data_IF_608672414651
#
_entry.id   IF_608672414651
#
_cell.length_a   1.000
_cell.length_b   1.000
_cell.length_c   1.000
_cell.angle_alpha   90.00
_cell.angle_beta   90.00
_cell.angle_gamma   90.00
#
_symmetry.space_group_name_H-M   'P 1'
#
loop_
_entity.id
_entity.type
_entity.pdbx_description
1 polymer ?
#
# COMPACT_ATOMS: atom_id res chain seq x y z
N UNK A 1 16.25 -8.97 -14.89
CA UNK A 1 14.96 -7.70 -14.88
C UNK A 1 14.41 -7.33 -13.81
N UNK A 2 14.19 -6.32 -13.52
CA UNK A 2 13.79 -5.50 -11.91
C UNK A 2 12.55 -5.50 -12.19
N UNK A 3 11.37 -5.70 -11.40
CA UNK A 3 9.92 -5.17 -11.41
C UNK A 3 9.61 -3.28 -11.94
N UNK A 4 10.57 -3.46 -11.29
CA UNK A 4 10.51 -1.66 -10.97
C UNK A 4 11.20 -1.42 -12.39
N UNK A 5 11.92 -2.30 -13.49
CA UNK A 5 12.13 -1.18 -14.69
C UNK A 5 11.14 -1.51 -15.64
N UNK A 6 10.13 -2.87 -15.27
CA UNK A 6 9.15 -2.98 -15.90
C UNK A 6 8.19 -1.64 -16.12
N UNK A 7 8.09 -1.30 -14.60
CA UNK A 7 6.91 -0.41 -14.24
C UNK A 7 7.72 1.12 -14.88
N UNK A 8 8.77 1.08 -14.64
CA UNK A 8 9.39 2.48 -15.37
C UNK A 8 9.09 2.79 -17.37
N UNK A 9 9.66 1.12 -17.79
CA UNK A 9 9.47 1.02 -19.23
C UNK A 9 7.84 1.29 -19.79
N UNK A 10 7.11 0.08 -19.06
CA UNK A 10 5.55 0.43 -18.97
C UNK A 10 5.34 2.14 -19.07
N UNK A 11 5.33 2.85 -18.38
CA UNK A 11 5.24 4.26 -18.10
C UNK A 11 5.64 4.73 -19.23
N UNK A 12 6.96 4.78 -19.70
CA UNK A 12 7.49 5.59 -20.79
C UNK A 12 7.02 5.10 -22.04
N UNK A 13 6.29 3.75 -22.07
CA UNK A 13 5.59 3.46 -23.62
C UNK A 13 4.08 4.14 -23.62
N UNK A 14 3.37 3.62 -22.83
CA UNK A 14 2.36 3.71 -22.54
C UNK A 14 1.77 4.80 -21.41
N UNK A 15 2.09 5.73 -21.01
CA UNK A 15 1.75 6.78 -20.01
C UNK A 15 0.40 7.03 -19.72
N UNK A 16 0.08 7.31 -20.73
CA UNK A 16 -1.70 8.12 -21.05
C UNK A 16 -2.69 6.86 -21.28
N UNK A 17 -2.14 6.20 -21.85
CA UNK A 17 -2.96 4.50 -21.41
C UNK A 17 -3.53 3.98 -19.90
N UNK A 18 -4.88 3.69 -19.92
CA UNK A 18 -5.56 3.58 -19.01
C UNK A 18 -5.33 1.91 -18.53
N UNK A 19 -4.75 1.75 -17.34
CA UNK A 19 -3.54 1.12 -16.58
C UNK A 19 -4.63 0.01 -15.72
N UNK A 20 -5.46 0.71 -15.30
CA UNK A 20 -6.51 0.22 -14.85
C UNK A 20 -7.67 0.56 -14.81
N UNK A 21 -9.13 -0.41 -14.66
CA UNK A 21 -10.42 0.16 -14.64
C UNK A 21 -11.06 -0.52 -13.61
N UNK A 22 -12.12 -0.13 -12.94
CA UNK A 22 -13.18 -0.47 -11.59
C UNK A 22 -14.02 0.29 -11.76
N UNK A 23 -15.10 -0.48 -11.14
CA UNK A 23 -16.55 -0.75 -10.83
C UNK A 23 -16.73 0.43 -9.52
N UNK A 24 -17.20 2.00 -8.99
CA UNK A 24 -17.29 2.35 -8.08
C UNK A 24 -19.02 2.77 -8.34
N UNK A 25 -19.22 1.86 -7.03
CA UNK A 25 -21.22 1.79 -7.25
C UNK A 25 -21.48 1.31 -8.85
N UNK A 26 -22.15 2.53 -9.25
CA UNK A 26 -22.29 2.23 -11.04
C UNK A 26 -21.51 3.19 -12.14
N UNK A 27 -20.55 3.82 -11.38
CA UNK A 27 -19.65 4.49 -12.17
C UNK A 27 -18.39 3.73 -12.28
N UNK A 28 -18.03 3.69 -13.64
CA UNK A 28 -16.91 3.21 -14.22
C UNK A 28 -15.18 4.37 -14.20
N UNK A 29 -14.60 3.99 -12.72
CA UNK A 29 -13.52 4.60 -12.97
C UNK A 29 -11.92 4.06 -13.53
N UNK A 30 -11.02 4.91 -13.92
CA UNK A 30 -10.04 4.37 -14.69
C UNK A 30 -8.84 5.51 -13.97
N UNK A 31 -7.55 4.84 -14.05
CA UNK A 31 -6.13 5.50 -14.10
C UNK A 31 -5.82 5.46 -15.05
N UNK A 32 -4.44 6.22 -15.50
CA UNK A 32 -3.42 5.49 -16.32
C UNK A 32 -2.44 4.81 -15.76
N UNK A 33 -1.06 4.53 -16.68
CA UNK A 33 -0.15 4.40 -15.97
C UNK A 33 0.71 5.76 -15.44
N UNK A 34 0.54 6.19 -16.03
CA UNK A 34 1.30 7.47 -15.32
C UNK A 34 0.72 7.91 -13.61
N UNK A 35 -0.65 7.58 -13.73
CA UNK A 35 -1.46 8.52 -12.70
C UNK A 35 -0.96 7.01 -11.57
N UNK A 36 -1.26 5.87 -11.68
CA UNK A 36 -0.72 4.78 -10.96
C UNK A 36 0.54 5.00 -10.49
N UNK A 37 1.86 5.25 -11.50
CA UNK A 37 2.61 5.36 -11.38
C UNK A 37 3.83 6.22 -10.02
N UNK A 38 2.07 7.14 -10.17
CA UNK A 38 2.61 8.57 -8.95
C UNK A 38 2.83 7.38 -7.76
N UNK A 39 1.48 7.48 -7.38
CA UNK A 39 0.69 6.43 -6.60
C UNK A 39 1.95 5.19 -5.54
N UNK A 40 2.68 4.52 -7.05
CA UNK A 40 3.63 3.48 -6.48
C UNK A 40 4.82 4.01 -5.83
N UNK A 41 5.37 4.87 -6.47
CA UNK A 41 6.46 5.82 -6.14
C UNK A 41 6.09 6.58 -4.89
N UNK A 42 5.62 7.30 -4.63
CA UNK A 42 4.73 7.60 -3.18
C UNK A 42 4.67 6.91 -1.92
N UNK A 43 4.52 5.82 -2.14
CA UNK A 43 4.24 4.74 -1.28
C UNK A 43 5.68 4.41 -1.20
N UNK A 44 6.19 3.71 -2.00
CA UNK A 44 8.05 3.26 -1.71
C UNK A 44 8.59 4.26 -1.49
N UNK A 45 8.60 5.51 -1.37
CA UNK A 45 9.20 6.86 -1.36
C UNK A 45 9.14 6.78 0.38
N UNK A 46 7.59 7.27 0.83
CA UNK A 46 6.97 7.23 2.12
C UNK A 46 7.59 6.14 3.23
N UNK A 47 7.34 4.80 2.46
CA UNK A 47 8.08 3.72 3.31
C UNK A 47 9.55 3.77 3.44
N UNK A 48 10.22 4.06 2.97
CA UNK A 48 11.94 4.36 2.82
C UNK A 48 12.08 5.62 3.88
N UNK A 49 11.12 7.00 3.60
CA UNK A 49 11.40 8.22 4.31
C UNK A 49 10.59 8.03 6.15
N UNK A 50 10.07 6.41 6.23
CA UNK A 50 9.65 6.34 7.64
C UNK A 50 10.30 5.32 8.17
N UNK A 51 11.72 5.05 7.58
CA UNK A 51 12.65 3.85 8.21
C UNK A 51 12.13 2.84 7.32
N UNK A 52 11.64 2.13 7.07
CA UNK A 52 10.97 0.69 6.91
C UNK A 52 11.75 0.08 5.67
N UNK A 53 13.26 0.58 5.11
CA UNK A 53 13.98 -0.26 4.19
C UNK A 53 14.62 -1.60 5.04
N UNK A 54 14.25 -2.89 4.12
CA UNK A 54 15.22 -3.30 4.94
C UNK A 54 13.59 -4.58 5.60
N UNK A 55 12.00 -4.06 5.71
CA UNK A 55 11.83 -4.58 6.55
C UNK A 55 10.40 -5.10 6.15
N UNK A 56 9.79 -6.11 6.30
CA UNK A 56 8.08 -6.50 6.03
C UNK A 56 7.04 -5.87 6.31
N UNK A 57 6.57 -6.04 5.09
CA UNK A 57 4.80 -4.92 5.48
C UNK A 57 3.92 -6.05 5.02
N UNK A 58 3.07 -6.06 5.81
CA UNK A 58 2.08 -7.14 5.44
C UNK A 58 0.81 -6.13 5.06
N UNK A 59 0.02 -6.89 4.08
CA UNK A 59 -0.76 -6.65 3.37
C UNK A 59 -2.38 -6.82 3.40
N UNK A 60 -3.08 -6.40 3.83
CA UNK A 60 -4.70 -7.17 3.92
C UNK A 60 -5.25 -6.54 3.39
N UNK A 61 -6.23 -7.16 2.63
CA UNK A 61 -7.19 -6.60 1.66
C UNK A 61 -8.06 -7.26 0.69
N UNK A 62 -8.97 -6.56 0.04
CA UNK A 62 -9.67 -7.34 -1.32
C UNK A 62 -8.93 -6.59 -2.26
N UNK A 63 -8.60 -6.91 -3.62
CA UNK A 63 -8.41 -6.48 -4.53
C UNK A 63 -8.95 -5.07 -4.85
N UNK A 64 -7.83 -3.76 -4.98
CA UNK A 64 -8.36 -3.09 -4.81
C UNK A 64 -7.29 -2.03 -5.97
N UNK A 65 -7.95 -0.45 -6.56
CA UNK A 65 -6.54 0.46 -7.23
C UNK A 65 -5.93 0.45 -5.95
N UNK A 66 -5.91 0.71 -4.68
CA UNK A 66 -4.95 0.84 -3.72
C UNK A 66 -4.15 -0.13 -3.10
N UNK A 67 -4.73 -1.21 -3.21
CA UNK A 67 -3.68 -2.65 -2.45
C UNK A 67 -2.80 -2.78 -3.92
N UNK A 68 -3.31 -2.83 -4.96
CA UNK A 68 -2.15 -2.95 -6.51
C UNK A 68 -0.72 -1.97 -6.02
N UNK A 69 -1.45 -0.72 -5.81
CA UNK A 69 -0.52 0.08 -6.09
C UNK A 69 0.27 0.25 -4.79
N UNK A 70 0.07 0.00 -3.80
CA UNK A 70 0.62 -0.44 -2.42
C UNK A 70 1.93 -1.33 -2.60
N UNK A 71 1.12 -2.87 -2.98
CA UNK A 71 2.03 -3.83 -3.23
C UNK A 71 2.82 -3.94 -4.15
N UNK A 72 2.42 -3.20 -5.41
CA UNK A 72 4.20 -2.79 -6.22
C UNK A 72 4.81 -1.39 -5.94
N UNK A 73 4.21 -0.30 -4.49
CA UNK A 73 4.89 -0.34 -3.77
C UNK A 73 6.06 -0.40 -3.22
N UNK A 74 5.75 -1.63 -2.32
CA UNK A 74 6.58 -2.08 -1.47
C UNK A 74 7.08 -2.85 -2.15
N UNK A 75 7.47 -3.97 -3.37
CA UNK A 75 8.15 -4.69 -3.64
C UNK A 75 9.35 -4.06 -4.59
N UNK A 76 9.16 -2.55 -4.84
CA UNK A 76 9.81 -1.80 -5.94
C UNK A 76 10.60 -1.16 -4.93
N UNK A 77 10.71 -0.83 -3.57
CA UNK A 77 11.48 -0.47 -2.14
C UNK A 77 12.38 -1.39 -2.13
N UNK A 78 12.83 -1.20 -1.45
CA UNK A 78 13.69 -1.66 -0.45
C UNK A 78 13.01 -2.57 0.68
N UNK A 79 12.30 -3.04 0.66
CA UNK A 79 10.98 -3.58 1.21
C UNK A 79 10.49 -4.95 0.77
N UNK A 80 9.81 -5.85 1.94
CA UNK A 80 9.52 -6.82 1.30
C UNK A 80 8.06 -6.91 1.86
N UNK A 81 7.16 -7.55 1.11
CA UNK A 81 5.64 -7.53 1.07
C UNK A 81 5.17 -8.75 1.52
N UNK A 82 4.59 -8.77 2.29
CA UNK A 82 3.53 -10.14 2.60
C UNK A 82 2.37 -10.07 2.42
N UNK A 83 1.63 -10.41 1.38
CA UNK A 83 0.36 -10.27 1.37
C UNK A 83 -0.04 -11.21 2.34
N UNK A 84 -1.53 -11.23 2.85
CA UNK A 84 -2.65 -12.23 3.68
C UNK A 84 -3.39 -12.08 3.07
N UNK A 85 -4.00 -13.77 2.81
CA UNK A 85 -5.49 -13.95 2.62
C UNK A 85 -6.16 -12.95 3.60
N UNK A 86 -7.16 -12.01 2.81
CA UNK A 86 -8.37 -11.38 3.59
C UNK A 86 -9.47 -12.17 4.13
N UNK A 87 -9.83 -13.40 3.54
CA UNK A 87 -10.52 -14.00 4.12
C UNK A 87 -10.67 -15.01 5.27
N UNK A 88 -9.15 -14.99 5.87
CA UNK A 88 -9.15 -15.77 7.24
C UNK A 88 -9.19 -14.86 8.46
N UNK A 89 -9.48 -15.75 9.07
CA UNK A 89 -9.97 -15.21 10.86
C UNK A 89 -8.81 -13.98 11.37
N UNK A 90 -9.37 -13.15 12.14
CA UNK A 90 -8.40 -12.18 12.89
C UNK A 90 -7.31 -12.85 13.40
N UNK A 91 -7.82 -13.89 14.34
CA UNK A 91 -6.53 -14.59 15.12
C UNK A 91 -5.51 -15.36 14.30
N UNK A 92 -5.90 -16.00 13.12
CA UNK A 92 -4.74 -16.22 11.70
C UNK A 92 -4.25 -15.02 11.19
N UNK A 93 -4.62 -14.40 10.86
CA UNK A 93 -3.82 -12.91 10.18
C UNK A 93 -3.35 -12.29 11.62
N UNK A 94 -3.14 -12.69 12.95
CA UNK A 94 -2.58 -12.13 14.11
C UNK A 94 -1.08 -13.08 13.88
N UNK A 95 -1.46 -13.98 14.07
CA UNK A 95 -0.55 -15.36 14.02
C UNK A 95 0.51 -14.92 12.67
N UNK A 96 -0.02 -14.86 11.68
CA UNK A 96 0.40 -14.48 10.26
C UNK A 96 1.45 -13.33 10.31
N UNK A 97 0.89 -12.32 10.61
CA UNK A 97 2.00 -10.75 11.00
C UNK A 97 3.22 -11.38 11.88
N UNK A 98 2.64 -11.52 13.18
CA UNK A 98 3.63 -12.27 13.82
C UNK A 98 4.68 -12.85 13.37
N UNK A 99 4.45 -14.07 13.06
CA UNK A 99 4.91 -14.99 12.19
C UNK A 99 5.65 -14.34 10.89
N UNK A 100 5.59 -13.59 9.98
CA UNK A 100 6.32 -12.75 9.11
C UNK A 100 7.28 -11.66 9.67
N UNK A 101 7.28 -11.23 10.92
CA UNK A 101 7.85 -10.32 11.12
C UNK A 101 7.75 -9.01 10.81
N UNK A 102 6.66 -8.52 10.80
CA UNK A 102 6.14 -7.44 9.83
C UNK A 102 6.01 -6.24 10.75
N UNK A 103 6.13 -5.47 10.42
CA UNK A 103 6.69 -4.15 11.48
C UNK A 103 5.82 -2.91 10.21
N UNK A 104 4.90 -2.97 9.17
CA UNK A 104 3.88 -2.66 9.18
C UNK A 104 2.91 -3.13 8.52
N UNK A 105 1.59 -2.66 8.26
CA UNK A 105 0.65 -3.14 7.42
C UNK A 105 -0.67 -2.23 7.37
N UNK A 106 -0.71 -2.69 5.41
CA UNK A 106 -1.59 -1.91 4.83
C UNK A 106 -3.02 -2.68 5.66
N UNK A 107 -4.07 -2.26 5.22
CA UNK A 107 -5.41 -2.64 5.66
C UNK A 107 -6.37 -1.87 4.99
N UNK A 108 -7.60 -3.29 4.60
CA UNK A 108 -8.58 -2.56 3.67
C UNK A 108 -9.84 -1.92 4.74
N UNK A 109 -10.48 -0.86 4.47
CA UNK A 109 -11.53 -0.67 5.13
C UNK A 109 -12.38 -1.89 5.92
N UNK A 110 -13.04 -2.74 5.20
CA UNK A 110 -13.50 -3.96 5.50
C UNK A 110 -12.74 -4.71 6.41
N UNK A 111 -11.57 -4.12 6.62
CA UNK A 111 -10.54 -5.57 7.85
C UNK A 111 -10.86 -3.94 9.19
N UNK A 112 -10.99 -3.02 9.03
CA UNK A 112 -11.00 -2.21 10.08
C UNK A 112 -11.52 -2.31 11.49
N UNK A 113 -12.68 -3.54 11.47
CA UNK A 113 -13.05 -3.82 12.78
C UNK A 113 -11.84 -5.25 13.39
N UNK A 114 -10.93 -5.38 12.49
CA UNK A 114 -9.59 -6.01 13.46
C UNK A 114 -8.35 -5.12 13.60
N UNK A 115 -8.58 -3.85 13.87
CA UNK A 115 -7.47 -3.07 13.87
C UNK A 115 -6.92 -2.88 15.34
N UNK A 116 -8.18 -3.18 16.03
CA UNK A 116 -7.42 -2.86 17.73
C UNK A 116 -6.50 -4.08 18.09
N UNK A 117 -7.37 -5.43 17.88
CA UNK A 117 -6.65 -6.37 18.12
C UNK A 117 -5.41 -7.13 17.36
N UNK A 118 -5.05 -5.98 16.08
CA UNK A 118 -3.86 -5.87 15.57
C UNK A 118 -2.59 -5.34 15.98
N UNK A 119 -3.21 -3.92 16.86
CA UNK A 119 -2.40 -3.17 17.63
C UNK A 119 -1.85 -3.89 18.87
N UNK A 120 -3.30 -4.85 19.47
CA UNK A 120 -2.78 -4.69 20.85
C UNK A 120 -2.07 -6.12 20.98
N UNK A 121 -1.72 -7.32 19.81
CA UNK A 121 -1.52 -8.31 19.96
C UNK A 121 -0.11 -8.62 18.71
N UNK A 122 0.11 -7.25 17.72
CA UNK A 122 1.34 -7.62 17.03
C UNK A 122 2.47 -6.36 17.43
N UNK A 123 3.15 -7.41 18.62
CA UNK A 123 3.82 -6.37 19.07
C UNK A 123 5.54 -5.76 18.07
N UNK A 124 5.40 -5.96 17.05
CA UNK A 124 6.38 -5.17 15.86
C UNK A 124 5.61 -4.47 15.15
N UNK A 125 4.29 -4.02 15.29
CA UNK A 125 4.01 -3.32 14.34
C UNK A 125 4.00 -2.27 14.42
N UNK A 126 4.38 -1.30 13.75
CA UNK A 126 4.91 0.37 14.14
C UNK A 126 3.95 1.15 13.96
N UNK A 127 3.51 1.15 12.72
CA UNK A 127 2.49 1.64 11.67
C UNK A 127 1.20 0.73 10.32
N UNK A 128 0.16 1.24 11.10
CA UNK A 128 -0.79 0.99 9.99
C UNK A 128 -1.18 2.00 8.82
N UNK A 129 -1.49 1.80 7.61
CA UNK A 129 -2.24 2.36 6.69
C UNK A 129 -3.36 2.33 5.82
N UNK A 130 -4.80 2.80 6.53
CA UNK A 130 -5.67 2.14 5.84
C UNK A 130 -5.90 1.87 4.43
N UNK A 131 -5.91 1.70 3.56
CA UNK A 131 -6.19 1.60 1.96
C UNK A 131 -7.64 2.31 1.49
N UNK A 132 -7.96 3.76 2.10
CA UNK A 132 -8.83 5.16 1.69
C UNK A 132 -8.24 6.02 1.93
N UNK A 133 -8.84 6.70 0.82
CA UNK A 133 -8.36 8.19 1.15
C UNK A 133 -9.02 9.07 2.32
N UNK A 134 -10.36 8.81 2.81
CA UNK A 134 -10.90 9.76 3.54
C UNK A 134 -11.22 8.65 5.29
N UNK A 135 -11.01 8.85 5.94
CA UNK A 135 -10.53 7.67 7.22
C UNK A 135 -10.96 8.64 8.31
N UNK A 136 -12.22 8.65 9.00
CA UNK A 136 -12.15 9.19 10.74
C UNK A 136 -11.52 8.79 11.73
N UNK A 137 -11.60 9.31 12.52
CA UNK A 137 -11.53 8.68 13.99
C UNK A 137 -10.29 7.14 13.75
N UNK A 138 -9.29 7.85 13.63
CA UNK A 138 -7.83 6.63 13.46
C UNK A 138 -7.41 6.94 14.85
N UNK A 139 -7.13 5.49 15.48
CA UNK A 139 -5.80 5.73 16.81
C UNK A 139 -4.67 6.20 16.33
N UNK A 140 -3.45 6.23 17.35
CA UNK A 140 -2.37 6.77 17.22
C UNK A 140 -1.50 5.47 16.55
N UNK A 141 -0.87 5.79 15.53
CA UNK A 141 0.11 4.63 14.79
C UNK A 141 -1.22 4.55 13.15
N UNK A 142 -1.87 4.41 13.25
CA UNK A 142 -2.88 4.55 11.99
C UNK A 142 -3.56 5.60 11.03
N UNK A 143 -2.94 5.76 10.04
CA UNK A 143 -2.94 6.87 8.87
C UNK A 143 -3.74 6.41 7.59
N UNK A 144 -4.65 7.68 6.85
CA UNK A 144 -4.74 7.10 5.47
C UNK A 144 -3.63 6.91 5.46
N UNK A 145 -3.82 5.77 3.61
CA UNK A 145 -2.68 6.55 2.62
C UNK A 145 -2.48 7.47 1.70
N UNK A 146 -3.45 8.33 2.15
CA UNK A 146 -3.49 9.52 1.43
C UNK A 146 -1.94 10.51 2.01
N UNK A 147 -1.55 9.71 3.25
CA UNK A 147 -0.44 10.55 3.91
C UNK A 147 0.86 9.99 2.86
N UNK A 148 0.78 9.15 2.67
CA UNK A 148 2.28 8.54 1.82
C UNK A 148 1.90 9.21 0.63
N UNK A 149 0.66 9.70 -0.20
CA UNK A 149 0.83 9.92 -1.56
C UNK A 149 1.26 11.96 -1.10
N UNK A 150 0.66 12.44 -0.31
CA UNK A 150 1.09 13.73 -0.27
C UNK A 150 2.86 13.95 0.16
N UNK A 151 3.55 13.50 0.54
CA UNK A 151 4.80 13.87 0.84
C UNK A 151 5.24 13.87 -0.51
N UNK A 152 6.13 15.30 -0.28
CA UNK A 152 6.63 16.28 -1.33
C UNK A 152 7.70 15.24 -2.31
N UNK A 153 7.27 13.71 -2.39
CA UNK A 153 8.18 12.73 -3.23
C UNK A 153 7.84 12.70 -4.63
N UNK A 154 6.68 13.32 -5.02
CA UNK A 154 6.35 13.42 -6.23
C UNK A 154 6.91 13.88 -7.69
N UNK A 155 7.41 15.06 -6.90
CA UNK A 155 7.34 16.30 -7.81
C UNK A 155 9.00 16.04 -8.74
N UNK A 156 9.85 14.72 -8.03
CA UNK A 156 11.11 14.90 -8.33
C UNK A 156 11.30 13.97 -9.80
N UNK A 157 10.20 13.33 -10.31
CA UNK A 157 10.42 12.94 -11.69
C UNK A 157 9.43 13.21 -12.78
N UNK A 158 9.50 14.50 -12.99
CA UNK A 158 9.21 15.47 -14.29
C UNK A 158 10.76 15.98 -14.60
N UNK A 159 11.67 15.93 -14.34
CA UNK A 159 13.04 16.26 -14.78
C UNK A 159 13.94 15.06 -15.64
N UNK A 160 13.95 14.57 -16.64
CA UNK A 160 15.07 14.42 -17.69
C UNK A 160 14.21 13.82 -18.60
#
# INVERSE_FOLDING_TARGET
MLIRNILEESVQKFGEVKAVKWLNRKEVLEKSYSEMMKNVISTRKGLLAEGFEGKHIALIGTSSVEWIESYLGIITGCTTAVPLDAALPCEELIDLINRSDSEALFLSPKHRPYLEAFLANCPKLQKVWMLQKEVEDLPSGVYSICLLYTSDAADDLIGV
#
